data_IF_519258809003
#
_entry.id   IF_519258809003
#
_cell.length_a   1.000
_cell.length_b   1.000
_cell.length_c   1.000
_cell.angle_alpha   90.00
_cell.angle_beta   90.00
_cell.angle_gamma   90.00
#
_symmetry.space_group_name_H-M   'P 1'
#
loop_
_entity.id
_entity.type
_entity.pdbx_description
1 polymer ?
#
# COMPACT_ATOMS: atom_id res chain seq x y z
N UNK A 1 -33.59 -12.39 -7.46
CA UNK A 1 -32.23 -12.08 -7.02
C UNK A 1 -32.10 -10.59 -7.11
N UNK A 2 -32.27 -10.15 -5.73
CA UNK A 2 -31.67 -8.35 -6.40
C UNK A 2 -30.36 -8.17 -5.92
N UNK A 3 -30.47 -7.47 -6.83
CA UNK A 3 -29.08 -6.26 -7.22
C UNK A 3 -27.91 -6.00 -5.99
N UNK A 4 -26.87 -6.41 -6.19
CA UNK A 4 -26.33 -6.12 -4.52
C UNK A 4 -26.48 -4.49 -4.74
N UNK A 5 -26.37 -3.75 -3.32
CA UNK A 5 -26.74 -2.40 -2.65
C UNK A 5 -25.53 -1.65 -2.96
N UNK A 6 -24.18 -2.19 -3.02
CA UNK A 6 -22.91 -1.37 -3.53
C UNK A 6 -22.36 -2.21 -5.11
N UNK A 7 -23.02 -2.15 -5.54
CA UNK A 7 -22.41 -2.82 -7.12
C UNK A 7 -22.09 -1.83 -8.05
N UNK A 8 -22.47 -0.46 -8.21
CA UNK A 8 -21.88 0.92 -8.51
C UNK A 8 -20.37 0.69 -8.98
N UNK A 9 -19.78 0.52 -7.06
CA UNK A 9 -18.98 0.10 -6.90
C UNK A 9 -17.62 -0.56 -7.52
N UNK A 10 -18.57 -2.00 -8.18
CA UNK A 10 -17.86 -3.04 -8.41
C UNK A 10 -18.04 -2.61 -10.36
N UNK A 11 -18.94 -1.59 -10.74
CA UNK A 11 -18.50 -1.46 -11.64
C UNK A 11 -17.80 -0.05 -12.25
N UNK A 12 -17.42 0.75 -11.46
CA UNK A 12 -16.37 1.55 -11.14
C UNK A 12 -15.02 0.82 -11.39
N UNK A 13 -15.22 0.02 -10.71
CA UNK A 13 -13.71 -0.05 -10.68
C UNK A 13 -13.13 -1.27 -11.56
N UNK A 14 -14.30 -1.72 -12.29
CA UNK A 14 -14.31 -2.88 -13.74
C UNK A 14 -14.43 -1.31 -14.94
N UNK A 15 -14.85 -0.43 -14.86
CA UNK A 15 -14.33 0.94 -15.98
C UNK A 15 -13.28 1.08 -15.53
N UNK A 16 -12.42 1.27 -14.62
CA UNK A 16 -11.13 1.39 -14.74
C UNK A 16 -10.18 0.69 -15.14
N UNK A 17 -10.82 -0.42 -14.98
CA UNK A 17 -9.38 -1.68 -15.50
C UNK A 17 -9.88 -1.80 -17.08
N UNK A 18 -10.64 -1.79 -17.38
CA UNK A 18 -11.29 -1.84 -18.92
C UNK A 18 -10.68 -0.50 -19.88
N UNK A 19 -10.36 0.50 -18.74
CA UNK A 19 -9.43 1.95 -19.39
C UNK A 19 -8.43 1.28 -19.43
N UNK A 20 -7.54 0.44 -18.35
CA UNK A 20 -6.19 0.86 -17.97
C UNK A 20 -5.75 -0.76 -17.79
N UNK A 21 -5.85 -1.63 -18.50
CA UNK A 21 -5.39 -3.41 -18.33
C UNK A 21 -4.58 -3.27 -18.10
N UNK A 22 -3.24 -2.79 -18.08
CA UNK A 22 -1.80 -3.07 -17.51
C UNK A 22 -1.92 -2.69 -16.46
N UNK A 23 -2.84 -2.07 -15.82
CA UNK A 23 -2.96 -2.04 -13.92
C UNK A 23 -2.88 -2.58 -13.25
N UNK A 24 -3.24 -4.13 -13.45
CA UNK A 24 -2.92 -5.46 -13.19
C UNK A 24 -1.71 -6.07 -12.81
N UNK A 25 -1.32 -5.78 -14.07
CA UNK A 25 0.40 -6.19 -14.18
C UNK A 25 1.16 -5.52 -13.40
N UNK A 26 0.57 -4.16 -13.26
CA UNK A 26 2.06 -3.23 -12.81
C UNK A 26 1.91 -3.78 -11.31
N UNK A 27 0.64 -3.36 -10.76
CA UNK A 27 0.25 -3.84 -9.54
C UNK A 27 1.31 -5.03 -8.62
N UNK A 28 1.07 -6.36 -9.73
CA UNK A 28 1.79 -7.48 -9.34
C UNK A 28 3.16 -7.29 -9.09
N UNK A 29 3.57 -6.39 -9.96
CA UNK A 29 4.83 -5.85 -10.07
C UNK A 29 5.31 -5.10 -8.83
N UNK A 30 4.85 -3.79 -8.55
CA UNK A 30 5.24 -2.99 -7.85
C UNK A 30 4.75 -3.08 -6.32
N UNK A 31 3.24 -3.60 -6.50
CA UNK A 31 2.59 -3.16 -5.02
C UNK A 31 2.55 -4.13 -4.15
N UNK A 32 2.34 -5.13 -4.81
CA UNK A 32 1.64 -6.82 -3.95
C UNK A 32 2.53 -7.12 -3.00
N UNK A 33 4.11 -7.20 -3.53
CA UNK A 33 5.15 -7.52 -3.08
C UNK A 33 5.63 -6.84 -1.41
N UNK A 34 5.34 -5.22 -1.87
CA UNK A 34 5.67 -4.41 -0.85
C UNK A 34 4.42 -4.98 0.11
N UNK A 35 3.21 -5.04 -0.44
CA UNK A 35 2.41 -5.08 1.00
C UNK A 35 2.06 -6.55 1.61
N UNK A 36 2.57 -7.63 0.80
CA UNK A 36 3.08 -8.88 1.74
C UNK A 36 3.86 -8.81 2.41
N UNK A 37 4.79 -8.35 2.76
CA UNK A 37 5.73 -7.51 3.10
C UNK A 37 5.63 -7.14 4.74
N UNK A 38 4.85 -6.11 3.81
CA UNK A 38 3.81 -5.46 4.99
C UNK A 38 3.16 -5.82 6.07
N UNK A 39 2.36 -6.47 5.87
CA UNK A 39 1.20 -7.60 6.03
C UNK A 39 1.83 -8.43 6.67
N UNK A 40 2.86 -9.23 6.66
CA UNK A 40 3.89 -10.30 7.26
C UNK A 40 4.42 -9.36 8.24
N UNK A 41 4.98 -8.32 8.41
CA UNK A 41 5.30 -7.90 9.13
C UNK A 41 3.92 -7.45 11.12
N UNK A 42 3.23 -6.60 9.98
CA UNK A 42 1.85 -6.40 10.98
C UNK A 42 1.63 -7.58 11.85
N UNK A 43 1.77 -9.25 11.48
CA UNK A 43 1.31 -9.51 12.08
C UNK A 43 -0.16 -10.55 11.95
N UNK A 44 -0.40 -11.65 12.20
CA UNK A 44 -1.63 -11.94 12.61
C UNK A 44 -2.90 -11.02 13.05
N UNK A 45 -2.52 -9.80 13.77
CA UNK A 45 -3.07 -8.75 14.85
C UNK A 45 -3.67 -7.79 13.99
N UNK A 46 -5.01 -7.34 14.07
CA UNK A 46 -5.54 -6.35 13.06
C UNK A 46 -4.58 -4.98 14.06
N UNK A 47 -5.31 -3.94 13.05
CA UNK A 47 -4.39 -2.48 13.68
C UNK A 47 -4.95 -2.17 15.10
N UNK A 48 -3.98 -1.75 16.22
CA UNK A 48 -3.85 -1.51 17.44
C UNK A 48 -4.84 -0.37 17.47
N UNK A 49 -5.18 0.02 16.77
CA UNK A 49 -6.24 1.79 16.87
C UNK A 49 -7.48 1.13 16.68
N UNK A 50 -8.39 2.05 16.61
CA UNK A 50 -9.40 2.09 15.66
C UNK A 50 -10.00 3.33 15.52
N UNK A 51 -11.43 3.14 14.65
CA UNK A 51 -11.87 4.62 13.90
C UNK A 51 -10.38 4.51 12.50
N UNK A 52 -11.33 5.36 10.94
CA UNK A 52 -10.60 4.91 10.11
C UNK A 52 -9.34 5.88 9.89
N UNK A 53 -9.30 6.95 10.57
CA UNK A 53 -8.39 8.03 10.61
C UNK A 53 -7.38 7.47 11.80
N UNK A 54 -7.81 6.97 12.59
CA UNK A 54 -6.72 6.43 13.51
C UNK A 54 -6.15 5.36 12.88
N UNK A 55 -6.09 4.24 12.24
CA UNK A 55 -5.82 2.99 11.55
C UNK A 55 -5.34 3.57 9.68
N UNK A 56 -5.72 4.60 9.76
CA UNK A 56 -5.20 5.46 8.18
C UNK A 56 -3.36 5.69 8.60
N UNK A 57 -3.35 6.25 9.83
CA UNK A 57 -2.32 7.03 10.46
C UNK A 57 -1.32 5.65 10.89
N UNK A 58 -1.50 4.47 11.38
CA UNK A 58 -1.14 3.14 11.79
C UNK A 58 -0.49 2.28 9.94
N UNK A 59 -1.19 2.52 9.64
CA UNK A 59 -0.85 1.86 8.37
C UNK A 59 0.47 3.11 7.44
N UNK A 60 0.17 4.51 7.67
CA UNK A 60 0.96 5.32 6.95
C UNK A 60 2.29 5.06 7.54
N UNK A 61 2.42 5.10 8.91
CA UNK A 61 3.89 4.78 9.75
C UNK A 61 4.38 3.58 9.17
N UNK A 62 3.25 2.23 9.31
CA UNK A 62 4.32 0.77 8.56
C UNK A 62 4.72 1.26 7.24
N UNK A 63 4.32 2.04 6.27
CA UNK A 63 4.02 1.76 4.88
C UNK A 63 5.21 2.89 5.19
N UNK A 64 5.86 3.73 6.22
CA UNK A 64 6.80 4.84 5.84
C UNK A 64 8.09 3.82 6.76
N UNK A 65 8.04 3.20 7.73
CA UNK A 65 9.08 2.27 8.10
C UNK A 65 9.74 1.59 7.11
N UNK A 66 8.93 0.74 6.66
CA UNK A 66 8.97 0.09 5.39
C UNK A 66 9.84 0.74 4.38
N UNK A 67 9.55 1.73 3.61
CA UNK A 67 10.46 2.27 2.44
C UNK A 67 11.47 3.13 3.40
N UNK A 68 11.39 3.27 4.48
CA UNK A 68 12.60 3.94 5.05
C UNK A 68 14.39 2.91 5.33
N UNK A 69 13.75 1.15 5.53
CA UNK A 69 13.98 0.16 6.04
C UNK A 69 14.95 -0.16 4.28
N UNK A 70 14.06 -0.06 3.23
CA UNK A 70 14.20 -0.38 1.64
C UNK A 70 15.15 0.91 0.93
N UNK A 71 15.35 1.81 1.41
CA UNK A 71 15.62 3.15 1.25
C UNK A 71 17.35 3.00 1.60
N UNK A 72 17.67 2.73 3.14
CA UNK A 72 18.60 2.07 3.60
C UNK A 72 19.31 1.14 2.82
N UNK A 73 19.07 0.06 2.74
CA UNK A 73 19.52 -0.71 2.07
C UNK A 73 19.53 -0.36 0.59
N UNK A 74 18.93 0.26 -0.04
CA UNK A 74 19.31 0.70 -1.63
C UNK A 74 20.54 1.30 -1.79
N UNK A 75 20.39 2.83 -1.07
CA UNK A 75 20.95 3.94 -1.29
C UNK A 75 22.52 4.09 -0.05
N UNK A 76 21.97 2.95 1.03
CA UNK A 76 23.33 3.14 2.46
C UNK A 76 22.36 4.59 3.14
N UNK A 77 23.48 4.63 4.19
CA UNK A 77 22.77 5.72 5.18
C UNK A 77 23.64 7.19 4.66
N UNK A 78 24.88 7.09 4.30
CA UNK A 78 25.13 8.63 3.64
C UNK A 78 24.49 9.33 3.05
N UNK A 79 24.34 8.54 1.63
CA UNK A 79 23.52 8.81 0.20
C UNK A 79 21.96 9.21 0.41
N UNK A 80 21.42 8.13 1.42
CA UNK A 80 20.04 8.91 2.05
C UNK A 80 20.12 10.04 2.74
N UNK A 81 20.77 10.18 3.94
CA UNK A 81 21.52 11.48 4.49
C UNK A 81 21.18 12.92 3.56
N UNK A 82 22.42 12.68 2.53
CA UNK A 82 22.35 13.62 1.67
C UNK A 82 21.45 14.04 0.93
N UNK A 83 20.50 12.87 0.45
CA UNK A 83 19.13 13.69 -0.44
C UNK A 83 18.38 13.95 0.48
N UNK A 84 18.29 13.87 2.21
CA UNK A 84 16.91 14.32 2.75
C UNK A 84 17.45 15.85 2.56
N UNK A 85 18.84 16.17 2.32
CA UNK A 85 19.56 17.94 3.01
C UNK A 85 19.17 18.48 1.97
N UNK A 86 19.02 18.11 0.55
CA UNK A 86 18.67 18.58 -0.67
C UNK A 86 17.19 18.89 -0.44
#
# INVERSE_FOLDING_TARGET
MSRWEHEAVLEDMQSRLDQAPEMMRIRRQTVEHPFGTLKAWMGATHFLTRTLDRVSTEMSLHVLAYNFKRMLSLLGSSALMAAMRA
#
